data_IF_801853433228
#
_entry.id   IF_801853433228
#
_cell.length_a   1.000
_cell.length_b   1.000
_cell.length_c   1.000
_cell.angle_alpha   90.00
_cell.angle_beta   90.00
_cell.angle_gamma   90.00
#
_symmetry.space_group_name_H-M   'P 1'
#
loop_
_entity.id
_entity.type
_entity.pdbx_description
1 polymer ?
#
# COMPACT_ATOMS: atom_id res chain seq x y z
N UNK A 1 7.08 -17.83 -19.22
CA UNK A 1 7.40 -18.75 -18.20
C UNK A 1 6.64 -18.52 -17.21
N UNK A 2 6.93 -19.69 -16.64
CA UNK A 2 5.68 -19.84 -14.89
C UNK A 2 6.64 -19.25 -13.65
N UNK A 3 6.11 -18.12 -12.84
CA UNK A 3 6.94 -17.35 -11.74
C UNK A 3 6.00 -18.11 -10.63
N UNK A 4 6.89 -17.80 -9.78
CA UNK A 4 6.36 -17.87 -8.18
C UNK A 4 6.70 -16.61 -7.44
N UNK A 5 5.46 -16.24 -6.97
CA UNK A 5 4.72 -15.58 -6.44
C UNK A 5 4.32 -15.67 -4.95
N UNK A 6 5.51 -14.28 -3.83
CA UNK A 6 4.84 -14.47 -2.61
C UNK A 6 5.42 -12.76 -2.26
N UNK A 7 4.91 -12.35 -0.99
CA UNK A 7 4.04 -13.45 -0.02
C UNK A 7 2.19 -12.91 -0.28
N UNK A 8 2.16 -11.74 -1.14
CA UNK A 8 0.83 -11.44 -0.95
C UNK A 8 0.00 -12.14 -2.49
N UNK A 9 -1.08 -12.65 -2.07
CA UNK A 9 -2.48 -13.15 -3.34
C UNK A 9 -2.54 -12.37 -3.76
N UNK A 10 -2.88 -11.28 -3.53
CA UNK A 10 -4.05 -9.85 -3.71
C UNK A 10 -3.37 -9.53 -5.13
N UNK A 11 -1.72 -8.70 -4.91
CA UNK A 11 -0.81 -8.45 -5.50
C UNK A 11 -0.30 -9.43 -6.69
N UNK A 12 -0.13 -10.77 -6.14
CA UNK A 12 0.11 -11.59 -7.37
C UNK A 12 -1.24 -12.29 -8.40
N UNK A 13 -2.32 -11.87 -7.51
CA UNK A 13 -3.79 -12.12 -9.17
C UNK A 13 -3.27 -10.52 -9.53
N UNK A 14 -3.68 -9.61 -9.53
CA UNK A 14 -3.34 -8.09 -9.66
C UNK A 14 -2.10 -8.51 -11.06
N UNK A 15 -0.75 -8.95 -10.37
CA UNK A 15 -0.16 -9.06 -11.66
C UNK A 15 -0.36 -9.74 -12.70
N UNK A 16 -1.15 -10.98 -12.24
CA UNK A 16 -1.12 -12.05 -13.59
C UNK A 16 -2.39 -11.41 -14.06
N UNK A 17 -3.27 -10.53 -13.77
CA UNK A 17 -4.45 -10.26 -14.68
C UNK A 17 -3.64 -8.98 -15.39
N UNK A 18 -2.81 -8.50 -14.91
CA UNK A 18 -2.07 -6.91 -16.08
C UNK A 18 -1.53 -7.55 -16.87
N UNK A 19 -0.97 -8.59 -16.28
CA UNK A 19 0.69 -9.20 -17.50
C UNK A 19 0.13 -10.13 -18.56
N UNK A 20 -0.72 -10.69 -17.94
CA UNK A 20 -1.04 -12.17 -18.57
C UNK A 20 0.28 -13.33 -18.13
N UNK A 21 0.97 -13.14 -17.03
CA UNK A 21 1.83 -14.04 -17.23
C UNK A 21 1.44 -15.32 -16.10
N UNK A 22 1.94 -16.56 -16.17
CA UNK A 22 1.42 -17.50 -15.89
C UNK A 22 2.03 -17.69 -13.70
N UNK A 23 1.48 -17.59 -13.18
CA UNK A 23 1.80 -17.17 -12.04
C UNK A 23 1.86 -18.06 -10.99
N UNK A 24 2.33 -18.43 -9.71
CA UNK A 24 2.21 -19.61 -8.81
C UNK A 24 1.47 -18.31 -7.80
N UNK A 25 0.93 -18.36 -6.93
CA UNK A 25 0.98 -17.09 -5.94
C UNK A 25 1.02 -18.20 -4.25
N UNK A 26 1.66 -17.45 -3.53
CA UNK A 26 1.44 -17.83 -1.83
C UNK A 26 0.03 -17.15 -1.64
N UNK A 27 -0.63 -18.35 -0.43
CA UNK A 27 -2.36 -17.60 -0.07
C UNK A 27 -1.77 -17.21 1.40
N UNK A 28 -1.45 -15.96 1.02
CA UNK A 28 -1.01 -14.94 1.96
C UNK A 28 -1.64 -13.64 1.63
N UNK A 29 -1.92 -12.83 2.90
CA UNK A 29 -2.50 -11.28 2.39
C UNK A 29 -1.79 -10.46 3.55
N UNK A 30 -2.31 -9.25 2.90
CA UNK A 30 -1.72 -8.17 4.07
C UNK A 30 -3.04 -8.01 5.00
N UNK A 31 -2.51 -8.14 6.34
CA UNK A 31 -4.09 -8.37 7.30
C UNK A 31 -4.82 -6.50 7.47
N UNK A 32 -4.38 -5.64 6.68
CA UNK A 32 -4.78 -4.25 6.61
C UNK A 32 -6.24 -4.10 5.27
N UNK A 33 -4.97 -4.54 4.12
CA UNK A 33 -5.69 -4.57 3.00
C UNK A 33 -6.73 -5.33 2.51
N UNK A 34 -6.68 -7.07 3.21
CA UNK A 34 -7.74 -7.82 3.55
C UNK A 34 -8.96 -7.43 4.33
N UNK A 35 -9.09 -6.94 4.85
CA UNK A 35 -9.94 -5.89 5.41
C UNK A 35 -11.03 -5.48 4.65
N UNK A 36 -10.67 -4.44 4.01
CA UNK A 36 -11.36 -3.15 3.04
C UNK A 36 -12.09 -3.59 2.38
N UNK A 37 -13.47 -3.69 2.29
CA UNK A 37 -14.91 -3.78 1.67
C UNK A 37 -15.39 -3.09 0.49
N UNK A 38 -15.67 -3.41 -0.70
CA UNK A 38 -16.18 -3.29 -1.89
C UNK A 38 -17.49 -2.41 -1.12
N UNK A 39 -18.03 -3.26 -0.53
CA UNK A 39 -19.56 -2.29 -0.24
C UNK A 39 -19.60 -1.41 0.46
N UNK A 40 -18.82 -1.51 1.49
CA UNK A 40 -18.44 0.31 2.22
C UNK A 40 -18.05 0.86 1.70
N UNK A 41 -17.50 0.96 0.41
CA UNK A 41 -16.77 1.48 -0.20
C UNK A 41 -17.78 2.27 -1.37
N UNK A 42 -18.91 1.54 -1.42
CA UNK A 42 -19.80 1.48 -2.42
C UNK A 42 -20.93 2.43 -1.76
N UNK A 43 -21.23 1.86 -0.54
CA UNK A 43 -22.11 2.65 0.85
C UNK A 43 -21.47 4.33 0.61
N UNK A 44 -20.18 4.47 0.88
CA UNK A 44 -19.70 6.13 0.98
C UNK A 44 -19.60 6.67 -0.36
N UNK A 45 -19.62 5.66 -1.58
CA UNK A 45 -20.30 6.54 -2.70
C UNK A 45 -21.37 6.70 -2.81
N UNK A 46 -22.53 6.68 -2.00
CA UNK A 46 -23.63 6.63 -2.12
C UNK A 46 -23.78 7.98 -1.49
N UNK A 47 -23.08 8.22 -0.43
CA UNK A 47 -23.15 10.20 0.24
C UNK A 47 -22.37 10.43 -0.65
N UNK A 48 -20.98 9.99 -1.15
CA UNK A 48 -20.03 11.17 -1.69
C UNK A 48 -20.36 10.67 -3.46
N UNK A 49 -20.73 10.64 -4.64
CA UNK A 49 -20.73 10.09 -5.74
C UNK A 49 -19.96 10.78 -6.31
N UNK A 50 -19.36 12.09 -6.06
CA UNK A 50 -18.46 12.76 -6.87
C UNK A 50 -16.90 12.48 -6.65
N UNK A 51 -16.56 11.50 -5.47
CA UNK A 51 -15.23 10.69 -4.79
C UNK A 51 -15.08 9.94 -5.12
N UNK A 52 -13.92 10.34 -5.84
CA UNK A 52 -12.82 9.07 -6.74
C UNK A 52 -12.32 7.65 -5.90
N UNK A 53 -12.16 6.54 -6.22
CA UNK A 53 -11.57 5.63 -5.23
C UNK A 53 -10.18 5.54 -5.73
N UNK A 54 -9.29 5.61 -4.15
CA UNK A 54 -7.76 5.02 -4.52
C UNK A 54 -7.62 4.27 -3.91
N UNK A 55 -7.33 2.65 -4.65
CA UNK A 55 -6.61 1.78 -3.96
C UNK A 55 -5.21 1.29 -4.02
N UNK A 56 -4.88 0.73 -3.23
CA UNK A 56 -3.90 -0.29 -3.31
C UNK A 56 -3.61 -1.57 -3.88
N UNK A 57 -2.88 -2.02 -4.90
CA UNK A 57 -3.06 -3.20 -5.44
C UNK A 57 -3.00 -4.88 -4.48
N UNK A 58 -2.58 -4.58 -3.62
CA UNK A 58 -2.99 -5.57 -2.24
C UNK A 58 -4.35 -5.56 -1.74
N UNK A 59 -5.46 -4.57 -2.29
CA UNK A 59 -6.29 -5.04 -1.49
C UNK A 59 -7.55 -5.99 -2.86
N UNK A 60 -8.37 -7.02 -1.98
CA UNK A 60 -9.00 -7.84 -2.87
C UNK A 60 -9.56 -7.32 -3.85
N UNK A 61 -10.06 -7.73 -4.92
CA UNK A 61 -10.58 -7.84 -6.17
C UNK A 61 -11.35 -7.36 -6.65
N UNK A 62 -12.26 -7.10 -5.77
CA UNK A 62 -13.85 -6.55 -5.60
C UNK A 62 -13.80 -5.30 -5.14
N UNK A 63 -12.37 -4.59 -4.77
CA UNK A 63 -12.17 -3.05 -4.12
C UNK A 63 -11.59 -2.34 -5.66
N UNK A 64 -10.52 -3.71 -6.31
CA UNK A 64 -10.10 -3.42 -7.09
C UNK A 64 -10.77 -2.15 -8.32
N UNK A 65 -11.71 -3.71 -8.54
CA UNK A 65 -13.01 -2.95 -9.41
C UNK A 65 -13.67 -1.97 -9.99
N UNK A 66 -13.80 -1.34 -8.23
CA UNK A 66 -14.61 0.08 -8.51
C UNK A 66 -13.38 1.06 -7.96
N UNK A 67 -11.83 0.98 -8.17
CA UNK A 67 -11.26 1.80 -7.91
C UNK A 67 -10.82 2.36 -9.03
N UNK A 68 -10.74 4.01 -9.09
CA UNK A 68 -10.37 5.09 -10.10
C UNK A 68 -8.97 5.12 -10.11
N UNK A 69 -7.90 4.37 -9.39
CA UNK A 69 -6.83 4.71 -9.11
C UNK A 69 -6.42 3.18 -8.98
N UNK A 70 -5.33 2.60 -9.06
CA UNK A 70 -4.78 1.69 -8.87
C UNK A 70 -3.43 1.69 -8.49
N UNK A 71 -2.94 1.58 -7.13
CA UNK A 71 -1.48 1.80 -7.43
C UNK A 71 -0.27 1.47 -6.08
N UNK A 72 0.98 2.04 -5.93
CA UNK A 72 1.62 2.35 -4.64
C UNK A 72 1.29 3.31 -3.93
N UNK A 73 1.67 3.62 -2.70
CA UNK A 73 1.12 4.46 -1.90
C UNK A 73 1.84 5.93 -2.40
N UNK A 74 3.05 6.12 -3.06
CA UNK A 74 3.55 7.47 -4.04
C UNK A 74 3.01 7.33 -5.21
N UNK A 75 2.20 6.36 -6.17
CA UNK A 75 1.29 6.58 -6.98
C UNK A 75 -0.05 7.30 -6.69
N UNK A 76 -0.42 6.59 -5.48
CA UNK A 76 -1.95 7.20 -5.21
C UNK A 76 -1.74 8.55 -4.45
N UNK A 77 -0.62 9.04 -3.64
CA UNK A 77 -0.62 10.24 -3.43
C UNK A 77 -0.34 11.16 -4.68
N UNK A 78 0.15 10.96 -5.37
CA UNK A 78 0.53 11.35 -7.15
C UNK A 78 -0.97 11.44 -7.15
N UNK A 79 -1.56 10.60 -7.95
CA UNK A 79 -3.23 10.59 -8.21
C UNK A 79 -3.98 11.54 -7.51
N UNK A 80 -3.66 11.47 -6.09
CA UNK A 80 -4.59 12.11 -5.68
C UNK A 80 -4.36 14.09 -5.60
N UNK A 81 -2.79 14.46 -6.21
CA UNK A 81 -2.68 15.53 -6.68
C UNK A 81 -3.35 16.22 -8.08
N UNK A 82 -3.21 15.00 -8.78
CA UNK A 82 -3.78 15.32 -10.12
C UNK A 82 -5.06 14.98 -10.72
N UNK A 83 -5.71 14.39 -9.98
CA UNK A 83 -7.46 14.31 -10.44
C UNK A 83 -7.94 15.05 -10.07
N UNK A 84 -8.96 15.20 -11.07
CA UNK A 84 -9.49 17.18 -10.98
C UNK A 84 -10.61 16.94 -9.60
N UNK A 85 -11.15 15.59 -9.32
CA UNK A 85 -11.74 15.34 -7.72
C UNK A 85 -11.13 16.19 -6.86
N UNK A 86 -12.34 16.68 -5.84
CA UNK A 86 -12.58 16.99 -4.37
C UNK A 86 -12.50 15.86 -3.24
N UNK A 87 -12.92 14.89 -3.66
CA UNK A 87 -13.05 14.11 -2.54
C UNK A 87 -12.76 12.64 -3.13
N UNK A 88 -12.05 12.18 -2.02
CA UNK A 88 -11.11 11.15 -2.43
C UNK A 88 -11.28 10.27 -1.24
N UNK A 89 -12.02 8.86 -1.45
CA UNK A 89 -12.03 7.25 -0.94
C UNK A 89 -10.66 6.51 -1.07
N UNK A 90 -10.28 6.82 0.05
CA UNK A 90 -8.65 6.10 0.17
C UNK A 90 -8.90 4.80 1.02
N UNK A 91 -8.19 3.62 0.25
CA UNK A 91 -8.36 2.37 -0.26
C UNK A 91 -6.95 1.64 0.55
N UNK A 92 -6.62 2.29 1.64
CA UNK A 92 -4.63 1.75 1.91
C UNK A 92 -4.75 2.31 3.02
N UNK A 93 -3.40 2.00 4.16
CA UNK A 93 -3.57 2.40 5.03
C UNK A 93 -3.20 3.99 5.77
N UNK A 94 -4.17 3.79 6.95
CA UNK A 94 -4.31 5.32 7.27
C UNK A 94 -3.19 6.26 7.89
N UNK A 95 -2.18 5.88 7.77
CA UNK A 95 -0.95 6.64 8.06
C UNK A 95 -0.13 7.11 7.12
N UNK A 96 -0.82 6.67 5.68
CA UNK A 96 -0.24 7.59 4.86
C UNK A 96 -1.38 9.32 4.09
N UNK A 97 -2.00 9.20 5.45
CA UNK A 97 -3.71 10.74 5.18
C UNK A 97 -3.05 11.62 5.24
N UNK A 98 -1.74 11.83 6.39
CA UNK A 98 -1.02 13.03 6.58
C UNK A 98 -0.31 13.51 5.61
N UNK A 99 0.12 12.39 5.15
CA UNK A 99 1.12 12.83 3.44
C UNK A 99 0.08 13.10 2.24
N UNK A 100 -1.43 12.77 2.10
CA UNK A 100 -2.05 12.93 1.51
C UNK A 100 -2.89 14.68 1.54
N UNK A 101 -3.08 14.50 2.92
CA UNK A 101 -3.02 16.10 3.45
C UNK A 101 -2.17 17.20 2.98
N UNK A 102 -1.27 16.50 3.53
CA UNK A 102 0.34 18.18 3.08
C UNK A 102 0.63 17.97 1.30
N UNK A 103 0.17 17.15 0.58
CA UNK A 103 0.36 17.03 -0.91
C UNK A 103 -1.12 17.73 -1.61
N UNK A 104 -2.18 17.41 -0.94
CA UNK A 104 -3.15 18.59 -1.47
C UNK A 104 -4.06 18.54 -0.31
N UNK A 105 -3.88 19.94 0.37
CA UNK A 105 -4.66 20.38 1.21
C UNK A 105 -5.67 20.92 1.69
N UNK A 106 -6.32 21.40 0.00
CA UNK A 106 -7.37 21.50 -0.25
C UNK A 106 -8.71 20.34 -0.88
N UNK A 107 -8.32 19.09 -0.85
CA UNK A 107 -8.94 18.17 -0.75
C UNK A 107 -9.15 17.21 0.70
N UNK A 108 -10.17 16.68 0.27
CA UNK A 108 -10.79 16.07 1.53
C UNK A 108 -10.35 14.30 1.28
N UNK A 109 -9.99 13.47 2.11
CA UNK A 109 -9.86 12.23 2.07
C UNK A 109 -10.57 11.33 3.11
N UNK A 110 -11.32 10.36 2.26
CA UNK A 110 -12.55 9.43 3.29
C UNK A 110 -11.39 7.97 3.74
N UNK A 111 -11.35 7.68 4.51
CA UNK A 111 -10.80 6.32 4.96
C UNK A 111 -12.14 5.34 4.64
N UNK A 112 -11.29 4.36 3.64
CA UNK A 112 -12.08 2.87 3.21
C UNK A 112 -12.00 2.10 4.47
N UNK A 113 -13.57 1.81 4.57
CA UNK A 113 -14.02 0.97 5.52
C UNK A 113 -13.33 0.06 5.48
N UNK A 114 -12.75 -0.91 6.86
CA UNK A 114 -12.46 -2.14 7.38
C UNK A 114 -13.37 -2.89 7.91
N UNK A 115 -13.34 -3.93 8.35
CA UNK A 115 -14.93 -4.60 8.45
C UNK A 115 -15.90 -4.65 9.43
N UNK A 116 -16.50 -4.41 9.32
CA UNK A 116 -17.87 -3.99 10.06
C UNK A 116 -19.11 -3.56 10.09
N UNK A 117 -20.52 -4.24 10.16
CA UNK A 117 -21.66 -3.48 9.71
C UNK A 117 -22.13 -2.22 10.24
N UNK A 118 -22.82 -1.15 9.52
CA UNK A 118 -23.75 -0.21 10.73
C UNK A 118 -22.69 0.57 11.65
N UNK A 119 -22.99 0.52 12.76
CA UNK A 119 -22.52 1.37 13.89
C UNK A 119 -20.96 0.54 14.58
N UNK A 120 -20.72 -0.76 14.27
CA UNK A 120 -19.71 -1.14 14.82
C UNK A 120 -18.41 -1.29 13.59
N UNK A 121 -18.22 0.00 12.16
CA UNK A 121 -17.21 0.24 11.34
C UNK A 121 -15.93 0.82 12.36
N UNK A 122 -15.06 -0.80 12.36
CA UNK A 122 -13.44 -0.86 12.20
C UNK A 122 -13.13 -0.29 11.90
N UNK A 123 -13.50 1.35 11.55
CA UNK A 123 -12.63 2.38 10.67
C UNK A 123 -11.11 2.49 11.06
N UNK A 124 -10.06 1.61 11.32
CA UNK A 124 -8.90 1.85 11.00
C UNK A 124 -8.01 0.97 10.18
N UNK A 125 -7.96 1.32 9.19
CA UNK A 125 -7.12 0.62 8.45
C UNK A 125 -5.74 1.19 8.62
N UNK A 126 -4.95 0.40 9.61
CA UNK A 126 -4.35 0.93 10.45
C UNK A 126 -3.11 -0.06 10.87
N UNK A 127 -1.72 -0.40 10.30
CA UNK A 127 -1.21 -1.12 10.60
C UNK A 127 -0.68 -1.31 11.98
N UNK A 128 -0.63 -2.39 12.91
CA UNK A 128 -0.73 -2.16 14.69
C UNK A 128 0.79 -2.40 14.38
N UNK A 129 1.79 -2.82 13.78
CA UNK A 129 3.55 -2.94 13.66
C UNK A 129 3.53 -1.73 12.95
N UNK A 130 3.39 -0.74 12.18
CA UNK A 130 3.66 0.55 11.44
C UNK A 130 3.48 1.42 12.53
N UNK A 131 2.96 1.29 13.39
CA UNK A 131 2.26 1.80 14.88
C UNK A 131 3.26 1.83 15.96
N UNK A 132 3.93 1.12 15.83
CA UNK A 132 4.98 0.55 17.13
C UNK A 132 6.13 1.66 16.97
N UNK A 133 6.26 2.57 15.95
CA UNK A 133 7.35 3.67 16.02
C UNK A 133 7.01 4.63 16.12
N UNK A 134 6.78 4.89 18.04
CA UNK A 134 6.45 5.75 18.44
C UNK A 134 7.91 6.97 18.81
N UNK A 135 7.21 8.39 19.08
CA UNK A 135 8.79 9.29 19.35
C UNK A 135 8.96 9.34 20.32
N UNK A 136 8.52 8.78 21.71
CA UNK A 136 9.79 7.91 22.32
C UNK A 136 10.99 7.02 22.16
N UNK A 137 10.12 6.56 21.44
CA UNK A 137 11.48 5.26 21.19
C UNK A 137 11.81 5.53 20.06
N UNK A 138 11.76 6.78 19.41
CA UNK A 138 12.61 7.29 18.45
C UNK A 138 13.50 7.93 19.00
N UNK A 139 13.40 8.35 19.94
CA UNK A 139 14.59 9.39 20.94
C UNK A 139 15.07 8.74 21.85
N UNK A 140 14.64 7.78 21.80
CA UNK A 140 15.71 6.64 22.80
C UNK A 140 16.38 5.52 21.97
N UNK A 141 16.26 5.80 20.38
CA UNK A 141 17.40 4.94 19.72
C UNK A 141 17.88 5.95 19.15
N UNK A 142 17.87 7.19 19.22
CA UNK A 142 19.44 8.55 18.96
C UNK A 142 19.64 8.55 20.26
N UNK A 143 19.39 8.43 21.26
CA UNK A 143 20.12 8.96 22.34
C UNK A 143 21.09 7.69 23.07
N UNK A 144 20.65 6.56 22.92
CA UNK A 144 21.01 5.63 23.41
C UNK A 144 21.06 3.72 22.01
N UNK A 145 21.42 4.20 21.27
CA UNK A 145 21.24 2.97 19.91
C UNK A 145 21.89 1.68 20.28
N UNK A 146 22.88 1.59 21.36
CA UNK A 146 23.11 -0.01 21.29
C UNK A 146 22.48 -0.89 21.59
N UNK A 147 22.35 -2.22 21.16
CA UNK A 147 21.48 -3.18 21.44
C UNK A 147 19.82 -3.08 20.28
N UNK A 148 20.01 -1.98 19.36
CA UNK A 148 18.68 -2.01 18.33
C UNK A 148 19.33 -1.88 17.08
N UNK A 149 20.85 -2.57 17.18
CA UNK A 149 21.43 -2.88 15.65
C UNK A 149 20.62 -3.94 15.09
N UNK A 150 20.43 -3.99 13.72
CA UNK A 150 19.84 -4.60 12.90
C UNK A 150 20.83 -5.48 12.13
N UNK A 151 21.16 -7.06 12.73
CA UNK A 151 22.66 -7.69 12.21
C UNK A 151 21.32 -8.87 11.57
N UNK A 152 22.15 -9.42 10.33
CA UNK A 152 22.40 -9.50 8.96
C UNK A 152 23.13 -10.58 8.75
N UNK A 153 23.20 -11.83 8.58
CA UNK A 153 23.97 -12.98 8.39
C UNK A 153 24.83 -11.89 6.96
N UNK A 154 25.83 -11.92 7.37
CA UNK A 154 26.74 -11.67 5.93
C UNK A 154 26.65 -12.00 4.49
N UNK A 155 26.58 -13.55 4.42
CA UNK A 155 26.25 -14.52 3.54
C UNK A 155 24.78 -14.17 3.03
N UNK A 156 23.75 -14.39 4.05
CA UNK A 156 22.53 -14.06 3.20
C UNK A 156 22.28 -12.40 2.78
N UNK A 157 23.19 -11.79 3.09
CA UNK A 157 22.95 -10.29 3.06
C UNK A 157 23.61 -10.29 1.61
N UNK A 158 24.49 -10.85 1.13
CA UNK A 158 25.02 -11.15 -0.38
C UNK A 158 24.20 -11.24 -1.12
N UNK A 159 23.20 -12.23 -1.00
CA UNK A 159 22.40 -13.52 -1.40
C UNK A 159 21.03 -12.75 -1.87
N UNK A 160 20.52 -11.92 -0.64
CA UNK A 160 19.51 -11.08 -0.96
C UNK A 160 20.01 -9.77 -1.82
N UNK A 161 20.88 -9.52 -1.57
CA UNK A 161 21.32 -8.26 -2.77
C UNK A 161 21.45 -8.80 -4.54
N UNK A 162 21.42 -9.94 -4.40
CA UNK A 162 21.16 -10.39 -5.99
C UNK A 162 20.11 -10.05 -6.52
N UNK A 163 18.94 -10.49 -5.93
CA UNK A 163 16.85 -10.12 -6.68
C UNK A 163 16.91 -8.79 -6.58
N UNK A 164 17.66 -7.98 -5.31
CA UNK A 164 17.27 -6.61 -5.29
C UNK A 164 17.89 -5.62 -6.30
N UNK A 165 18.96 -6.43 -6.65
CA UNK A 165 19.89 -5.12 -8.15
C UNK A 165 19.33 -5.55 -9.30
N UNK A 166 18.90 -6.49 -9.10
CA UNK A 166 18.01 -7.42 -10.79
C UNK A 166 16.92 -5.99 -10.85
N UNK A 167 16.13 -6.41 -9.63
CA UNK A 167 15.13 -5.30 -9.27
C UNK A 167 15.52 -4.09 -10.04
N UNK A 168 16.19 -3.53 -8.84
CA UNK A 168 17.14 -1.99 -9.33
C UNK A 168 17.31 -1.64 -10.68
N UNK A 169 18.21 -2.93 -11.07
CA UNK A 169 18.57 -2.39 -12.90
C UNK A 169 17.62 -2.51 -14.06
N UNK A 170 16.43 -3.49 -13.24
CA UNK A 170 15.20 -3.46 -14.23
C UNK A 170 14.23 -2.40 -14.65
N UNK A 171 14.21 -1.94 -13.01
CA UNK A 171 13.26 -0.18 -13.27
C UNK A 171 13.87 0.64 -13.49
N UNK A 172 15.90 0.73 -13.50
CA UNK A 172 15.92 1.75 -14.31
C UNK A 172 16.12 1.71 -15.92
N UNK A 173 16.02 0.22 -16.62
CA UNK A 173 15.76 0.02 -17.53
C UNK A 173 14.63 0.31 -18.38
N UNK A 174 13.67 0.89 -17.71
CA UNK A 174 12.24 0.92 -18.17
C UNK A 174 11.54 2.53 -18.41
N UNK A 175 13.18 3.55 -17.83
CA UNK A 175 12.69 4.56 -17.65
C UNK A 175 11.27 5.44 -16.58
N UNK A 176 11.08 4.34 -15.68
CA UNK A 176 10.55 4.58 -14.65
C UNK A 176 11.51 4.76 -13.26
N UNK A 177 11.26 6.39 -13.30
CA UNK A 177 12.05 7.31 -12.21
C UNK A 177 12.14 7.10 -10.48
N UNK A 178 12.09 5.16 -10.43
CA UNK A 178 12.63 4.52 -9.01
C UNK A 178 14.63 4.96 -9.19
N UNK A 179 14.40 5.92 -8.37
CA UNK A 179 15.82 6.76 -7.43
C UNK A 179 15.67 5.47 -6.39
N UNK A 180 16.35 3.90 -6.47
CA UNK A 180 16.85 2.91 -5.58
C UNK A 180 18.47 3.76 -5.32
N UNK A 181 19.35 4.51 -4.95
CA UNK A 181 20.03 4.48 -4.19
C UNK A 181 20.60 2.68 -3.34
N UNK A 182 21.57 2.01 -3.83
CA UNK A 182 22.21 0.94 -2.83
C UNK A 182 23.39 1.66 -2.16
#
# INVERSE_FOLDING_TARGET
KKVLWAPNRHLGDYVSRESGADILVWDGACIVHEELKARGILDIKQVHPDAAVLAHPESPASVLEIADHIGSTTQIIKAATELPQQKFIVATDQGIFYKLQKAAPDKTFLIAPTAGEGATCRSCANCPWMAMNELELLSEVLDAPAGREIFVDPALAEDAMRPLNRMLSFAQSLNTGVVGRA
#
